data_IF_923968164062
#
_entry.id   IF_923968164062
#
_cell.length_a   1.000
_cell.length_b   1.000
_cell.length_c   1.000
_cell.angle_alpha   90.00
_cell.angle_beta   90.00
_cell.angle_gamma   90.00
#
_symmetry.space_group_name_H-M   'P 1'
#
loop_
_entity.id
_entity.type
_entity.pdbx_description
1 polymer ?
#
# COMPACT_ATOMS: atom_id res chain seq x y z
N UNK A 1 -1.72 19.45 -38.48
CA UNK A 1 -1.13 17.94 -38.19
C UNK A 1 0.12 18.28 -38.01
N UNK A 2 0.76 17.97 -37.15
CA UNK A 2 1.90 17.33 -36.80
C UNK A 2 2.27 16.15 -37.51
N UNK A 3 3.12 15.98 -38.23
CA UNK A 3 3.77 14.85 -38.87
C UNK A 3 4.57 13.91 -38.24
N UNK A 4 3.75 12.37 -38.51
CA UNK A 4 4.19 11.03 -37.37
C UNK A 4 5.79 11.11 -37.09
N UNK A 5 6.56 11.46 -37.46
CA UNK A 5 8.52 11.81 -37.79
C UNK A 5 8.38 12.98 -36.63
N UNK A 6 7.71 13.94 -36.65
CA UNK A 6 7.75 15.27 -35.37
C UNK A 6 7.44 14.33 -33.80
N UNK A 7 6.51 13.78 -33.98
CA UNK A 7 6.08 12.77 -32.69
C UNK A 7 6.66 12.13 -32.31
N UNK A 8 7.04 11.10 -33.49
CA UNK A 8 8.48 10.34 -33.22
C UNK A 8 10.07 10.57 -32.83
N UNK A 9 10.69 11.85 -33.41
CA UNK A 9 11.17 12.76 -32.41
C UNK A 9 11.30 13.41 -31.37
N UNK A 10 10.11 13.83 -30.81
CA UNK A 10 9.56 14.08 -29.62
C UNK A 10 9.73 13.00 -28.63
N UNK A 11 9.24 11.98 -29.14
CA UNK A 11 9.42 10.51 -28.27
C UNK A 11 11.15 9.89 -27.67
N UNK A 12 11.40 10.29 -28.42
CA UNK A 12 12.97 9.93 -28.68
C UNK A 12 14.01 10.92 -27.97
N UNK A 13 13.50 11.94 -27.95
CA UNK A 13 14.35 12.99 -27.17
C UNK A 13 13.80 13.01 -25.38
N UNK A 14 12.32 12.53 -25.46
CA UNK A 14 11.95 12.27 -24.04
C UNK A 14 12.41 11.12 -23.82
N UNK A 15 12.68 9.70 -24.30
CA UNK A 15 13.25 8.78 -23.82
C UNK A 15 14.50 8.97 -23.38
N UNK A 16 15.59 9.61 -24.02
CA UNK A 16 16.87 9.84 -23.67
C UNK A 16 17.08 10.84 -22.51
N UNK A 17 16.34 11.23 -22.13
CA UNK A 17 16.20 12.33 -20.80
C UNK A 17 15.64 11.67 -20.17
N UNK A 18 14.45 10.58 -20.20
CA UNK A 18 14.27 9.66 -19.06
C UNK A 18 15.35 8.91 -19.17
N UNK A 19 16.09 8.49 -19.53
CA UNK A 19 17.11 7.50 -19.54
C UNK A 19 18.25 8.51 -18.45
N UNK A 20 18.21 9.36 -18.90
CA UNK A 20 19.73 10.38 -18.57
C UNK A 20 19.35 10.55 -16.76
N UNK A 21 17.93 11.19 -16.61
CA UNK A 21 17.13 11.18 -15.54
C UNK A 21 17.43 9.65 -14.65
N UNK A 22 17.39 8.29 -15.32
CA UNK A 22 17.31 7.63 -13.91
C UNK A 22 18.88 6.98 -13.82
N UNK A 23 19.64 7.56 -14.75
CA UNK A 23 21.18 7.41 -14.38
C UNK A 23 21.64 8.34 -13.20
N UNK A 24 20.88 9.53 -12.79
CA UNK A 24 21.03 10.21 -11.44
C UNK A 24 20.52 9.14 -10.10
N UNK A 25 19.68 8.23 -10.32
CA UNK A 25 18.87 7.47 -9.25
C UNK A 25 20.13 6.79 -8.33
N UNK A 26 21.25 7.05 -8.29
CA UNK A 26 21.81 6.67 -7.18
C UNK A 26 21.87 6.42 -5.87
N UNK A 27 22.23 5.33 -4.97
CA UNK A 27 22.03 4.87 -3.63
C UNK A 27 21.80 6.37 -2.98
N UNK A 28 23.09 7.16 -3.24
CA UNK A 28 22.77 8.57 -1.99
C UNK A 28 21.86 9.23 -2.16
N UNK A 29 21.65 9.35 -3.54
CA UNK A 29 20.46 10.39 -4.19
C UNK A 29 18.78 9.86 -4.07
N UNK A 30 18.81 8.30 -3.63
CA UNK A 30 17.43 7.86 -3.34
C UNK A 30 17.55 8.61 -2.01
N UNK A 31 18.77 8.19 -0.83
CA UNK A 31 18.58 8.46 0.63
C UNK A 31 17.79 10.13 0.89
N UNK A 32 18.75 10.93 0.40
CA UNK A 32 18.17 12.32 0.03
C UNK A 32 16.83 12.41 -0.89
N UNK A 33 16.48 11.95 -1.56
CA UNK A 33 14.60 11.99 -1.66
C UNK A 33 14.07 11.11 -0.46
N UNK A 34 14.54 10.25 0.04
CA UNK A 34 13.27 10.05 1.63
C UNK A 34 13.41 11.53 2.27
N UNK A 35 14.41 12.10 2.26
CA UNK A 35 13.67 13.51 3.35
C UNK A 35 13.09 14.76 2.34
N UNK A 36 12.79 14.78 1.28
CA UNK A 36 11.99 15.20 0.31
C UNK A 36 11.03 15.63 0.44
N UNK A 37 10.30 16.69 0.66
CA UNK A 37 8.19 16.98 0.38
C UNK A 37 7.82 16.20 -0.88
N UNK A 38 6.79 16.25 -0.65
CA UNK A 38 6.15 14.96 -1.83
C UNK A 38 6.26 15.67 -3.12
N UNK A 39 5.97 16.39 -3.59
CA UNK A 39 6.04 17.37 -4.69
C UNK A 39 6.95 17.01 -5.23
N UNK A 40 8.42 16.84 -4.30
CA UNK A 40 10.21 16.83 -5.04
C UNK A 40 9.79 14.80 -4.96
N UNK A 41 9.20 14.53 -4.47
CA UNK A 41 9.46 12.96 -4.36
C UNK A 41 8.37 12.27 -5.75
N UNK A 42 6.83 13.20 -5.81
CA UNK A 42 6.40 12.15 -6.79
C UNK A 42 6.98 11.94 -8.13
N UNK A 43 7.39 13.04 -8.76
CA UNK A 43 7.87 12.92 -10.14
C UNK A 43 8.99 12.04 -9.99
N UNK A 44 10.21 11.41 -8.93
CA UNK A 44 10.99 10.87 -8.88
C UNK A 44 10.64 9.16 -8.90
N UNK A 45 9.71 9.03 -8.23
CA UNK A 45 8.49 8.05 -8.06
C UNK A 45 8.37 7.44 -9.41
N UNK A 46 8.08 7.91 -10.43
CA UNK A 46 7.70 7.98 -11.71
C UNK A 46 8.80 7.52 -12.73
N UNK A 47 9.78 8.12 -12.20
CA UNK A 47 10.89 8.17 -13.31
C UNK A 47 11.63 6.49 -12.74
N UNK A 48 11.60 6.12 -11.69
CA UNK A 48 11.45 4.75 -11.33
C UNK A 48 11.25 3.50 -11.96
N UNK A 49 11.97 2.46 -11.99
CA UNK A 49 11.62 1.32 -12.35
C UNK A 49 10.26 0.58 -11.49
N UNK A 50 9.27 -0.24 -11.79
CA UNK A 50 8.34 -0.70 -10.79
C UNK A 50 9.02 -1.22 -9.31
N UNK A 51 9.92 -2.14 -9.34
CA UNK A 51 10.21 -3.11 -8.17
C UNK A 51 10.75 -1.91 -7.32
N UNK A 52 11.59 -0.96 -8.03
CA UNK A 52 12.90 0.38 -7.33
C UNK A 52 11.40 0.71 -6.14
N UNK A 53 10.74 1.15 -7.28
CA UNK A 53 9.87 2.52 -7.20
C UNK A 53 9.02 2.41 -5.82
N UNK A 54 8.38 0.86 -5.79
CA UNK A 54 7.60 0.43 -4.69
C UNK A 54 8.47 0.19 -3.26
N UNK A 55 9.77 0.04 -3.23
CA UNK A 55 11.21 -0.10 -2.07
C UNK A 55 11.07 1.37 -2.04
N UNK A 56 11.55 2.25 -2.70
CA UNK A 56 11.92 3.51 -2.33
C UNK A 56 10.84 4.49 -1.81
N UNK A 57 9.18 4.05 -2.13
CA UNK A 57 7.96 4.25 -1.51
C UNK A 57 7.61 3.98 -0.53
N UNK A 58 8.23 2.95 0.05
CA UNK A 58 8.26 2.03 1.22
C UNK A 58 9.12 3.43 2.30
N UNK A 59 10.32 3.14 1.74
CA UNK A 59 12.04 4.01 2.45
C UNK A 59 11.29 5.76 2.60
N UNK A 60 10.69 6.12 1.43
CA UNK A 60 10.16 7.52 2.01
C UNK A 60 8.93 7.78 2.98
N UNK A 61 7.83 6.72 2.86
CA UNK A 61 7.17 7.06 3.77
C UNK A 61 7.13 6.27 5.29
N UNK A 62 7.74 5.99 5.13
CA UNK A 62 8.54 5.49 6.79
C UNK A 62 9.26 6.44 7.27
N UNK A 63 9.95 7.16 6.58
CA UNK A 63 11.06 8.50 6.65
C UNK A 63 10.04 9.94 7.23
N UNK A 64 9.02 9.88 6.74
CA UNK A 64 8.26 11.33 6.70
C UNK A 64 6.91 10.65 8.03
N UNK A 65 7.07 9.66 8.57
CA UNK A 65 6.05 9.36 9.58
C UNK A 65 7.19 9.06 10.85
N UNK A 66 8.27 9.21 10.73
CA UNK A 66 9.48 8.74 11.79
C UNK A 66 9.41 7.29 12.00
N UNK A 67 9.28 7.02 10.91
CA UNK A 67 9.38 5.20 11.77
C UNK A 67 10.70 4.69 10.30
N UNK A 68 10.64 3.05 10.75
CA UNK A 68 11.68 2.50 10.27
C UNK A 68 10.97 1.52 8.98
N UNK A 69 11.81 1.19 7.65
CA UNK A 69 11.36 0.36 7.00
C UNK A 69 12.07 -0.97 7.85
N UNK A 70 11.63 -2.01 7.43
CA UNK A 70 11.40 -3.31 8.13
C UNK A 70 12.16 -4.01 7.00
N UNK A 71 13.47 -4.98 7.18
CA UNK A 71 14.05 -5.45 6.97
C UNK A 71 13.70 -7.16 7.07
N UNK A 72 13.71 -8.21 6.44
CA UNK A 72 13.64 -9.53 6.90
C UNK A 72 14.34 -10.20 8.02
N UNK A 73 15.56 -9.40 7.87
CA UNK A 73 16.66 -9.96 9.01
C UNK A 73 16.11 -9.18 10.62
N UNK A 74 15.37 -8.24 10.20
CA UNK A 74 14.85 -8.06 11.97
C UNK A 74 13.73 -8.50 12.54
N UNK A 75 13.03 -9.14 11.34
CA UNK A 75 11.88 -9.90 11.69
C UNK A 75 12.18 -11.04 12.67
N UNK A 76 11.23 -11.61 13.69
CA UNK A 76 12.00 -12.94 14.04
C UNK A 76 11.19 -14.11 13.15
N UNK A 77 12.08 -15.00 13.05
CA UNK A 77 11.93 -16.55 11.76
C UNK A 77 10.24 -16.79 11.91
N UNK A 78 9.46 -17.02 13.29
CA UNK A 78 8.28 -17.30 12.91
C UNK A 78 7.30 -16.46 12.31
N UNK A 79 7.68 -15.11 12.26
CA UNK A 79 7.16 -13.88 11.62
C UNK A 79 7.74 -13.56 9.80
N UNK A 80 8.56 -14.55 9.38
CA UNK A 80 9.21 -13.83 8.57
C UNK A 80 8.50 -14.85 7.25
N UNK A 81 7.83 -13.78 6.44
CA UNK A 81 7.65 -14.03 5.02
C UNK A 81 7.92 -12.82 4.02
N UNK A 82 7.37 -13.01 2.67
CA UNK A 82 7.78 -12.52 1.74
C UNK A 82 7.41 -10.70 2.08
N UNK A 83 6.31 -10.76 2.74
CA UNK A 83 5.35 -9.62 2.48
C UNK A 83 5.08 -9.12 4.44
N UNK A 84 5.96 -9.23 5.20
CA UNK A 84 6.15 -8.97 6.61
C UNK A 84 5.91 -7.16 6.88
N UNK A 85 5.39 -6.86 7.53
CA UNK A 85 5.06 -5.70 7.83
C UNK A 85 6.34 -4.36 7.03
N UNK A 86 5.94 -3.80 6.04
CA UNK A 86 6.85 -3.06 5.48
C UNK A 86 7.45 -1.94 6.08
N UNK A 87 6.54 -1.21 7.58
CA UNK A 87 6.87 -0.31 8.07
C UNK A 87 7.21 -0.25 9.50
N UNK A 88 7.32 -0.06 10.66
CA UNK A 88 7.88 0.24 11.97
C UNK A 88 7.16 1.96 12.09
N UNK A 89 6.69 1.72 13.11
CA UNK A 89 6.22 3.16 13.40
C UNK A 89 6.53 4.12 14.78
N UNK A 90 6.80 2.64 15.74
CA UNK A 90 6.89 3.01 16.76
C UNK A 90 8.43 4.21 17.22
N UNK A 91 8.47 4.09 18.58
CA UNK A 91 10.31 4.92 19.04
C UNK A 91 10.97 3.31 19.23
N UNK A 92 10.67 2.64 19.19
CA UNK A 92 11.96 1.21 19.83
C UNK A 92 11.20 0.61 18.65
N UNK A 93 12.33 -0.07 18.45
CA UNK A 93 11.87 -1.45 17.41
C UNK A 93 11.23 -2.74 18.60
N UNK A 94 10.03 -2.53 18.54
CA UNK A 94 9.06 -3.66 19.25
C UNK A 94 8.39 -4.67 18.15
N UNK A 95 8.74 -5.32 17.33
CA UNK A 95 7.95 -6.48 16.16
C UNK A 95 6.92 -6.73 16.76
N UNK A 96 5.93 -6.90 15.79
CA UNK A 96 4.25 -7.14 16.04
C UNK A 96 3.76 -5.80 17.06
N UNK A 97 4.23 -4.78 17.77
CA UNK A 97 3.43 -3.89 17.92
C UNK A 97 3.17 -3.04 16.91
N UNK A 98 3.76 -2.40 16.10
CA UNK A 98 3.96 -1.07 16.35
C UNK A 98 3.92 -0.98 14.07
N UNK A 99 3.56 -2.49 13.74
CA UNK A 99 4.15 -2.79 12.19
C UNK A 99 2.92 -2.41 11.57
N UNK A 100 3.19 -1.80 10.45
CA UNK A 100 2.32 -1.15 9.29
C UNK A 100 2.26 -1.62 8.14
N UNK A 101 1.65 -2.54 7.28
CA UNK A 101 1.68 -2.90 6.51
C UNK A 101 1.05 -1.98 5.22
N UNK A 102 2.04 -1.65 4.74
CA UNK A 102 2.01 -0.64 3.49
C UNK A 102 1.03 -0.37 2.01
N UNK A 103 0.28 -0.38 1.41
CA UNK A 103 -0.43 0.06 0.34
C UNK A 103 -0.45 1.34 -0.48
N UNK A 104 0.67 1.06 -1.32
CA UNK A 104 0.56 2.43 -2.20
C UNK A 104 -0.01 2.36 -3.69
N UNK A 105 -0.83 3.64 -3.93
CA UNK A 105 -1.27 3.52 -5.25
C UNK A 105 -1.34 5.01 -5.91
N UNK A 106 -0.26 4.85 -6.75
CA UNK A 106 0.17 5.95 -7.56
C UNK A 106 -0.07 5.78 -9.59
N UNK A 107 -1.16 5.11 -9.24
CA UNK A 107 -1.83 5.01 -10.66
C UNK A 107 -3.15 5.69 -11.13
N UNK A 108 -3.13 6.35 -12.48
CA UNK A 108 -4.15 6.86 -12.69
C UNK A 108 -5.01 5.93 -12.55
N UNK A 109 -6.69 6.42 -11.99
CA UNK A 109 -7.41 5.72 -11.28
C UNK A 109 -8.00 5.75 -9.84
N UNK A 110 -8.98 5.93 -9.61
CA UNK A 110 -9.43 6.12 -8.02
C UNK A 110 -9.50 5.18 -7.48
N UNK A 111 -9.42 4.08 -7.46
CA UNK A 111 -9.46 2.63 -6.64
C UNK A 111 -8.59 3.44 -5.63
N UNK A 112 -9.00 2.64 -4.36
CA UNK A 112 -8.19 2.66 -3.03
C UNK A 112 -8.38 1.04 -2.76
N UNK A 113 -7.32 0.26 -2.13
CA UNK A 113 -7.08 -1.02 -2.06
C UNK A 113 -6.01 -1.69 -2.70
N UNK A 114 -6.01 -2.79 -2.73
CA UNK A 114 -5.16 -3.89 -2.94
C UNK A 114 -5.20 -5.12 -3.30
N UNK A 115 -4.19 -6.12 -3.63
CA UNK A 115 -4.59 -7.28 -3.72
C UNK A 115 -3.60 -7.41 -2.84
N UNK A 116 -3.35 -9.01 -2.30
CA UNK A 116 -2.48 -9.72 -1.67
C UNK A 116 -2.30 -9.04 0.07
N UNK A 117 -3.66 -8.77 0.55
CA UNK A 117 -3.45 -8.72 1.87
C UNK A 117 -3.24 -10.07 3.03
N UNK A 118 -3.28 -9.94 3.86
CA UNK A 118 -2.64 -11.23 4.59
C UNK A 118 -2.19 -10.93 5.83
N UNK A 119 -3.56 -11.25 7.18
CA UNK A 119 -3.39 -10.95 8.27
C UNK A 119 -2.61 -11.09 9.32
N UNK A 120 -1.05 -11.10 9.27
CA UNK A 120 -0.28 -11.86 9.91
C UNK A 120 -0.12 -11.23 11.76
N UNK A 121 0.29 -11.71 12.47
CA UNK A 121 -0.12 -11.77 13.97
C UNK A 121 0.53 -10.66 14.14
N UNK A 122 2.26 -10.47 13.24
CA UNK A 122 2.80 -9.17 13.83
C UNK A 122 2.79 -7.69 12.93
N UNK A 123 1.58 -7.78 12.48
CA UNK A 123 0.86 -6.62 11.69
C UNK A 123 -0.56 -6.12 12.13
N UNK A 124 -0.36 -5.23 13.17
CA UNK A 124 -1.83 -4.61 13.63
C UNK A 124 -2.26 -3.81 13.08
N UNK A 125 -1.55 -3.33 11.57
CA UNK A 125 -2.05 -1.69 11.01
C UNK A 125 -1.80 -2.16 9.77
N UNK A 126 -2.86 -1.54 8.94
CA UNK A 126 -2.57 -1.60 7.35
C UNK A 126 -3.04 0.22 7.06
N UNK A 127 -2.25 0.38 6.05
CA UNK A 127 -2.22 2.00 5.47
C UNK A 127 -2.04 1.86 4.02
N UNK A 128 -2.92 2.92 3.88
CA UNK A 128 -3.18 3.18 2.35
C UNK A 128 -2.85 4.52 2.38
N UNK A 129 -1.74 4.66 1.01
CA UNK A 129 -0.62 5.57 0.31
C UNK A 129 -1.55 6.13 -0.80
N UNK A 130 -2.20 7.08 -1.37
CA UNK A 130 -2.94 7.19 -2.24
C UNK A 130 -2.18 8.72 -2.75
N UNK A 131 -1.63 8.39 -4.02
CA UNK A 131 -1.32 9.60 -4.65
C UNK A 131 -2.17 9.84 -5.96
N UNK A 132 -2.83 11.05 -5.67
CA UNK A 132 -3.85 11.57 -6.69
C UNK A 132 -2.83 12.37 -8.23
N UNK A 133 -2.30 13.00 -7.51
CA UNK A 133 -1.32 14.24 -8.42
C UNK A 133 -0.05 14.59 -7.86
N UNK A 134 1.24 15.61 -8.43
CA UNK A 134 2.42 15.83 -7.62
C UNK A 134 1.67 16.58 -6.41
N UNK A 135 0.48 17.58 -6.56
CA UNK A 135 -0.06 17.95 -5.61
C UNK A 135 -0.43 17.90 -4.33
N UNK A 136 -0.90 16.33 -4.63
CA UNK A 136 -2.15 15.52 -3.58
C UNK A 136 -2.20 14.20 -3.70
N UNK A 137 -1.84 13.96 -2.22
CA UNK A 137 -2.12 12.36 -1.71
C UNK A 137 -3.03 12.17 -0.18
N UNK A 138 -3.57 11.13 -0.55
CA UNK A 138 -4.28 11.05 0.97
C UNK A 138 -3.79 9.70 1.73
N UNK A 139 -4.00 9.60 2.64
CA UNK A 139 -3.32 8.94 3.72
C UNK A 139 -4.60 8.11 4.70
N UNK A 140 -4.55 6.77 4.77
CA UNK A 140 -5.62 6.02 4.90
C UNK A 140 -4.79 4.91 6.76
N UNK A 141 -5.45 5.15 7.60
CA UNK A 141 -5.02 3.90 8.21
C UNK A 141 -5.57 3.37 9.46
N UNK A 142 -5.77 1.87 9.32
CA UNK A 142 -6.78 0.88 9.64
C UNK A 142 -5.85 0.11 10.85
N UNK A 143 -6.84 -0.21 11.86
CA UNK A 143 -6.15 -1.66 12.34
C UNK A 143 -6.69 -2.77 11.47
N UNK A 144 -6.37 -3.82 12.04
CA UNK A 144 -6.08 -4.99 11.58
C UNK A 144 -8.05 -5.58 11.14
N UNK A 145 -8.37 -5.55 12.60
CA UNK A 145 -10.00 -5.47 12.62
C UNK A 145 -10.78 -4.79 12.08
N UNK A 146 -10.31 -3.25 11.87
CA UNK A 146 -10.87 -2.43 10.83
C UNK A 146 -11.15 -2.59 9.54
N UNK A 147 -10.14 -2.98 8.95
CA UNK A 147 -9.57 -3.46 7.47
C UNK A 147 -10.84 -5.08 7.23
N UNK A 148 -10.55 -5.71 8.04
CA UNK A 148 -11.61 -7.09 8.00
C UNK A 148 -12.89 -6.38 8.29
N UNK A 149 -13.43 -6.24 9.00
CA UNK A 149 -14.85 -5.19 9.09
C UNK A 149 -15.40 -4.67 7.67
N UNK A 150 -14.64 -3.75 7.23
CA UNK A 150 -14.58 -3.31 5.60
C UNK A 150 -14.57 -4.33 5.06
N UNK A 151 -13.56 -4.90 4.60
CA UNK A 151 -13.93 -6.52 3.43
C UNK A 151 -15.26 -7.15 3.84
N UNK A 152 -15.74 -7.79 4.94
CA UNK A 152 -17.01 -8.26 5.17
C UNK A 152 -18.01 -7.74 4.95
N UNK A 153 -17.91 -5.83 5.70
CA UNK A 153 -19.35 -5.16 5.04
C UNK A 153 -19.29 -5.27 3.36
N UNK A 154 -18.37 -4.79 2.73
CA UNK A 154 -18.39 -5.11 1.71
C UNK A 154 -18.89 -6.50 1.02
N UNK A 155 -18.54 -7.18 1.32
CA UNK A 155 -18.82 -8.47 0.77
C UNK A 155 -20.00 -9.18 1.70
N UNK A 156 -20.66 -8.30 2.45
CA UNK A 156 -22.61 -8.76 2.47
C UNK A 156 -23.19 -8.03 1.92
N UNK A 157 -22.87 -6.49 1.47
CA UNK A 157 -23.50 -5.50 0.57
C UNK A 157 -23.23 -5.51 -0.66
N UNK A 158 -22.04 -6.75 -1.36
CA UNK A 158 -22.34 -6.75 -2.79
C UNK A 158 -22.11 -8.09 -2.99
N UNK A 159 -22.65 -8.57 -4.07
CA UNK A 159 -22.45 -10.60 -4.32
C UNK A 159 -20.56 -10.35 -4.51
N UNK A 160 -19.72 -9.36 -4.50
CA UNK A 160 -18.15 -9.08 -4.24
C UNK A 160 -17.42 -10.12 -2.88
N UNK A 161 -17.15 -11.50 -3.07
CA UNK A 161 -16.52 -12.25 -2.34
C UNK A 161 -14.73 -11.61 -2.36
N UNK A 162 -14.72 -10.92 -0.81
CA UNK A 162 -13.28 -10.59 -1.13
C UNK A 162 -11.97 -11.79 -1.02
N UNK A 163 -12.54 -12.66 -1.41
CA UNK A 163 -11.28 -14.04 -1.52
C UNK A 163 -11.34 -13.72 -3.12
N UNK A 164 -10.27 -13.30 -3.73
CA UNK A 164 -10.25 -13.35 -5.35
C UNK A 164 -8.55 -13.07 -5.84
N UNK A 165 -7.41 -13.15 -4.96
CA UNK A 165 -6.58 -12.75 -5.91
C UNK A 165 -6.29 -14.49 -6.65
N UNK A 166 -5.76 -14.57 -7.69
CA UNK A 166 -5.59 -15.37 -8.63
C UNK A 166 -4.33 -16.65 -8.61
N UNK A 167 -3.73 -16.42 -7.57
CA UNK A 167 -2.64 -17.11 -6.76
C UNK A 167 -3.07 -17.95 -5.68
N UNK A 168 -3.53 -19.55 -5.87
CA UNK A 168 -3.23 -20.34 -4.90
C UNK A 168 -4.37 -20.96 -4.25
N UNK A 169 -5.69 -20.78 -4.94
CA UNK A 169 -6.36 -20.22 -3.73
C UNK A 169 -7.69 -21.68 -4.24
N UNK A 170 -7.42 -22.92 -5.34
CA UNK A 170 -8.39 -23.91 -5.03
C UNK A 170 -9.16 -24.29 -4.15
N UNK A 171 -9.07 -24.17 -3.18
CA UNK A 171 -9.86 -24.57 -2.27
C UNK A 171 -10.81 -23.11 -1.55
N UNK A 172 -10.17 -21.65 -1.80
CA UNK A 172 -11.22 -21.08 -1.57
C UNK A 172 -12.13 -20.75 -1.88
N UNK A 173 -11.94 -20.90 -3.71
CA UNK A 173 -12.76 -20.72 -4.56
C UNK A 173 -14.03 -21.53 -4.65
N UNK A 174 -14.15 -22.47 -3.93
CA UNK A 174 -14.95 -23.31 -3.93
C UNK A 174 -15.89 -22.89 -2.77
N UNK A 175 -15.28 -22.43 -1.80
CA UNK A 175 -16.52 -21.65 -0.77
C UNK A 175 -17.38 -20.72 -1.13
N UNK A 176 -18.59 -21.37 -0.41
CA UNK A 176 -19.53 -20.06 -0.53
C UNK A 176 -19.42 -18.53 0.08
N UNK A 177 -20.13 -17.87 0.26
CA UNK A 177 -20.04 -16.90 0.35
C UNK A 177 -19.70 -16.78 2.18
N UNK A 178 -20.98 -17.10 3.28
CA UNK A 178 -20.84 -17.81 4.41
C UNK A 178 -19.55 -18.11 5.16
N UNK A 179 -19.16 -18.92 4.14
CA UNK A 179 -17.88 -19.97 4.57
C UNK A 179 -16.49 -18.71 4.23
N UNK A 180 -16.54 -17.90 3.50
CA UNK A 180 -15.29 -17.10 3.39
C UNK A 180 -15.33 -16.01 4.04
N UNK A 181 -16.51 -15.78 4.62
CA UNK A 181 -16.43 -14.83 5.85
C UNK A 181 -16.31 -15.12 6.92
N UNK A 182 -16.57 -16.54 7.24
CA UNK A 182 -15.95 -17.19 8.66
C UNK A 182 -14.53 -17.44 8.25
N UNK A 183 -14.29 -18.07 7.12
CA UNK A 183 -12.84 -18.33 6.80
C UNK A 183 -11.67 -17.04 7.08
N UNK A 184 -12.41 -15.92 6.45
CA UNK A 184 -11.83 -14.49 6.85
C UNK A 184 -11.62 -14.20 8.34
N UNK A 185 -12.63 -14.02 9.05
CA UNK A 185 -12.20 -14.11 11.00
C UNK A 185 -11.41 -15.16 11.49
N UNK A 186 -11.32 -16.19 10.56
CA UNK A 186 -10.30 -17.29 11.56
C UNK A 186 -8.83 -17.40 10.66
N UNK A 187 -8.53 -15.94 9.62
CA UNK A 187 -7.21 -15.79 9.16
C UNK A 187 -7.06 -14.37 9.55
N UNK A 188 -7.80 -13.86 10.19
CA UNK A 188 -7.01 -12.85 11.06
C UNK A 188 -6.38 -13.12 12.56
N UNK A 189 -7.33 -14.04 13.02
CA UNK A 189 -6.37 -15.06 14.27
C UNK A 189 -5.08 -15.70 13.89
N UNK A 190 -4.82 -16.02 12.80
CA UNK A 190 -3.79 -16.68 11.93
C UNK A 190 -3.60 -18.15 12.10
N UNK A 191 -5.29 -18.66 12.04
CA UNK A 191 -5.63 -19.99 11.46
C UNK A 191 -4.86 -20.47 9.85
N UNK A 192 -5.25 -19.10 9.01
CA UNK A 192 -4.95 -18.93 7.75
C UNK A 192 -3.73 -18.15 6.90
N UNK A 193 -2.95 -18.22 6.38
CA UNK A 193 -2.10 -17.23 5.59
C UNK A 193 -2.95 -16.99 3.98
N UNK A 194 -3.94 -16.84 4.33
CA UNK A 194 -4.63 -16.43 2.77
C UNK A 194 -4.41 -14.99 2.19
N UNK A 195 -4.53 -15.05 0.59
CA UNK A 195 -4.00 -13.72 0.52
C UNK A 195 -5.62 -13.60 0.36
N UNK A 196 -5.42 -11.80 0.45
CA UNK A 196 -7.14 -11.49 0.18
C UNK A 196 -6.74 -10.17 -0.54
N UNK A 197 -7.97 -10.13 -1.65
CA UNK A 197 -8.06 -8.93 -2.57
C UNK A 197 -9.46 -7.73 -2.12
N UNK A 198 -9.08 -6.44 -1.98
CA UNK A 198 -10.28 -5.76 -1.47
C UNK A 198 -9.84 -4.49 -2.23
N UNK A 199 -10.74 -3.77 -2.05
CA UNK A 199 -10.86 -2.19 -2.42
C UNK A 199 -11.73 -1.77 -3.61
N UNK A 200 -12.03 -0.47 -3.38
CA UNK A 200 -13.17 0.17 -4.23
C UNK A 200 -12.86 1.39 -5.31
N UNK A 201 -13.45 1.69 -5.95
CA UNK A 201 -12.95 2.97 -6.91
C UNK A 201 -13.86 4.28 -6.22
N UNK A 202 -13.27 5.12 -6.08
CA UNK A 202 -13.45 6.44 -5.13
C UNK A 202 -14.52 7.25 -6.04
N UNK A 203 -14.68 7.22 -7.55
CA UNK A 203 -15.06 8.36 -8.57
C UNK A 203 -16.61 7.51 -8.60
N UNK A 204 -16.57 6.15 -8.53
CA UNK A 204 -17.79 5.23 -9.22
C UNK A 204 -18.62 5.22 -7.98
N UNK A 205 -17.97 5.01 -6.56
CA UNK A 205 -18.70 4.45 -5.12
C UNK A 205 -18.17 5.65 -4.36
N UNK A 206 -18.62 6.52 -4.24
CA UNK A 206 -18.72 8.12 -3.49
C UNK A 206 -19.18 8.04 -2.25
N UNK A 207 -19.78 6.94 -1.92
CA UNK A 207 -20.86 7.12 -0.32
C UNK A 207 -19.72 6.25 0.15
N UNK A 208 -18.84 4.97 -0.23
CA UNK A 208 -18.35 4.27 -0.08
C UNK A 208 -16.68 4.89 0.62
N UNK A 209 -16.18 6.25 -0.76
CA UNK A 209 -15.41 6.46 -0.55
C UNK A 209 -15.22 7.52 0.69
N UNK A 210 -16.42 8.54 0.90
CA UNK A 210 -16.80 9.32 2.00
C UNK A 210 -16.69 8.83 3.15
N UNK A 211 -17.45 7.87 3.51
CA UNK A 211 -17.16 6.81 4.57
C UNK A 211 -15.91 6.39 5.13
N UNK A 212 -15.07 5.98 4.11
CA UNK A 212 -13.77 5.75 4.47
C UNK A 212 -12.81 7.01 5.07
N UNK A 213 -13.11 8.28 4.10
CA UNK A 213 -12.13 9.54 4.71
C UNK A 213 -12.96 9.67 5.90
N UNK A 214 -14.18 9.27 6.01
CA UNK A 214 -14.41 9.87 7.52
C UNK A 214 -13.74 9.29 8.64
N UNK A 215 -13.82 7.92 8.61
CA UNK A 215 -13.39 6.95 9.34
C UNK A 215 -11.70 6.83 9.51
N UNK A 216 -11.25 6.66 8.11
CA UNK A 216 -9.68 6.21 8.14
C UNK A 216 -8.98 7.55 7.82
N UNK A 217 -9.33 8.78 7.12
CA UNK A 217 -8.23 9.47 6.63
C UNK A 217 -7.14 10.21 7.84
N UNK A 218 -6.63 10.15 7.54
CA UNK A 218 -5.32 10.68 8.48
C UNK A 218 -4.36 11.90 7.83
N UNK A 219 -3.48 12.50 8.57
CA UNK A 219 -2.26 12.92 8.41
C UNK A 219 -1.07 11.93 8.35
N UNK A 220 -0.28 12.31 7.14
CA UNK A 220 1.10 11.39 6.97
C UNK A 220 1.53 11.61 8.65
N UNK A 221 1.97 13.12 9.13
CA UNK A 221 2.77 12.92 10.02
C UNK A 221 2.04 12.64 11.61
N UNK A 222 0.56 12.21 11.99
CA UNK A 222 0.39 11.78 12.91
C UNK A 222 0.17 10.24 12.98
N UNK A 223 0.62 9.80 12.35
CA UNK A 223 0.72 8.13 11.73
C UNK A 223 1.55 7.58 12.99
N UNK A 224 2.41 7.62 13.27
CA UNK A 224 3.31 7.73 14.42
C UNK A 224 2.67 7.97 15.71
N UNK A 225 2.10 9.11 15.86
CA UNK A 225 1.52 9.10 17.35
C UNK A 225 -0.11 8.35 17.70
N UNK A 226 -0.60 8.01 16.38
CA UNK A 226 -1.94 7.17 16.12
C UNK A 226 -1.20 5.87 16.92
N UNK A 227 -0.32 5.26 16.08
CA UNK A 227 0.06 3.89 16.26
C UNK A 227 0.68 3.68 18.10
N UNK A 228 1.21 4.53 18.42
CA UNK A 228 2.15 4.56 19.73
C UNK A 228 0.43 4.86 20.83
N UNK A 229 -0.45 5.56 20.46
CA UNK A 229 -1.64 5.09 21.74
C UNK A 229 -2.05 4.24 22.16
N UNK A 230 -1.83 3.37 20.93
CA UNK A 230 -2.70 2.09 21.06
C UNK A 230 -1.91 1.18 22.03
#
# INVERSE_FOLDING_TARGET
MTSLANETQNLVHTLNEMRRLRSLLTQPKIRELYNASYDVMYPWYHMMPPKQAEKFIEGWVATQIGGQKITSTQVPEKFRTNDNGDIWAGDELVIGKNNIELKCIFKDGANIGGGQFRFYENVPYYMFFKAWNENHYEVFLLTKQQLVDEIVERALNTNYTAYGSSQGSGVINKLTRDEKIVRLHENVNGKYADKIGWGFNSETEIALYQKFCNNYQVKLSDVKRIVNEV
#
